data_IF_667141747100
#
_entry.id   IF_667141747100
#
_cell.length_a   1.000
_cell.length_b   1.000
_cell.length_c   1.000
_cell.angle_alpha   90.00
_cell.angle_beta   90.00
_cell.angle_gamma   90.00
#
_symmetry.space_group_name_H-M   'P 1'
#
loop_
_entity.id
_entity.type
_entity.pdbx_description
1 polymer ?
#
# COMPACT_ATOMS: atom_id res chain seq x y z
N UNK A 1 -7.71 -3.87 -5.91
CA UNK A 1 -7.61 -4.73 -7.46
C UNK A 1 -6.86 -3.96 -8.30
N UNK A 2 -5.33 -4.51 -8.94
CA UNK A 2 -4.44 -4.20 -9.64
C UNK A 2 -5.02 -5.11 -11.23
N UNK A 3 -5.17 -4.44 -12.08
CA UNK A 3 -4.85 -5.27 -13.65
C UNK A 3 -3.51 -5.22 -14.30
N UNK A 4 -2.80 -6.06 -14.82
CA UNK A 4 -1.58 -6.51 -15.27
C UNK A 4 -1.83 -5.65 -16.81
N UNK A 5 -1.06 -5.16 -17.36
CA UNK A 5 -1.02 -4.65 -18.44
C UNK A 5 -1.38 -6.47 -19.32
N UNK A 6 -2.14 -6.00 -20.52
CA UNK A 6 -2.17 -7.50 -21.29
C UNK A 6 -1.56 -7.59 -22.15
N UNK A 7 -0.95 -5.99 -22.98
CA UNK A 7 0.10 -5.96 -23.80
C UNK A 7 1.65 -6.35 -23.25
N UNK A 8 1.64 -7.46 -23.37
CA UNK A 8 3.35 -7.40 -22.46
C UNK A 8 4.26 -7.49 -23.67
N UNK A 9 5.26 -7.47 -23.52
CA UNK A 9 6.40 -7.46 -24.54
C UNK A 9 7.18 -8.84 -24.42
N UNK A 10 7.43 -10.05 -25.65
CA UNK A 10 7.48 -10.83 -25.82
C UNK A 10 9.00 -10.84 -25.56
N UNK A 11 9.61 -11.40 -24.18
CA UNK A 11 11.41 -11.47 -23.89
C UNK A 11 11.83 -12.77 -23.84
N UNK A 12 12.32 -13.19 -24.90
CA UNK A 12 13.08 -14.24 -25.74
C UNK A 12 14.71 -14.57 -25.21
N UNK A 13 15.50 -15.38 -24.35
CA UNK A 13 16.70 -15.80 -24.06
C UNK A 13 17.24 -16.60 -25.07
N UNK A 14 17.53 -16.18 -26.25
CA UNK A 14 17.99 -17.01 -27.58
C UNK A 14 19.53 -16.82 -27.58
N UNK A 15 20.39 -18.66 -27.77
CA UNK A 15 21.82 -18.01 -28.00
C UNK A 15 22.93 -16.74 -27.42
N UNK A 16 22.33 -16.71 -25.32
CA UNK A 16 23.26 -16.14 -25.05
C UNK A 16 22.47 -14.62 -25.01
N UNK A 17 21.54 -14.23 -25.84
CA UNK A 17 20.94 -12.74 -26.56
C UNK A 17 19.59 -12.61 -26.03
N UNK A 18 19.39 -11.49 -25.71
CA UNK A 18 17.50 -11.00 -25.31
C UNK A 18 16.87 -10.81 -26.54
N UNK A 19 15.84 -11.03 -26.83
CA UNK A 19 15.12 -10.74 -28.28
C UNK A 19 13.92 -10.16 -27.13
N UNK A 20 13.67 -9.13 -27.71
CA UNK A 20 12.29 -8.14 -26.93
C UNK A 20 11.12 -7.93 -28.28
N UNK A 21 10.46 -8.23 -28.38
CA UNK A 21 9.81 -8.25 -29.34
C UNK A 21 8.09 -7.74 -28.90
N UNK A 22 7.50 -6.51 -29.25
CA UNK A 22 6.77 -5.90 -29.14
C UNK A 22 5.34 -6.57 -29.10
N UNK A 23 4.24 -7.02 -28.25
CA UNK A 23 2.95 -7.35 -28.31
C UNK A 23 2.67 -6.83 -29.72
N UNK A 24 1.66 -7.88 -30.25
CA UNK A 24 0.39 -8.02 -31.66
C UNK A 24 -0.68 -7.82 -30.28
N UNK A 25 -0.84 -6.45 -30.62
CA UNK A 25 -2.11 -6.13 -29.87
C UNK A 25 -3.32 -7.10 -30.09
N UNK A 26 -3.80 -7.74 -31.17
CA UNK A 26 -5.02 -8.09 -31.23
C UNK A 26 -5.04 -9.56 -30.74
N UNK A 27 -3.98 -9.86 -30.97
CA UNK A 27 -3.41 -11.20 -30.88
C UNK A 27 -3.47 -11.32 -28.79
N UNK A 28 -2.82 -10.79 -28.27
CA UNK A 28 -2.77 -10.07 -26.60
C UNK A 28 -3.90 -10.18 -25.90
N UNK A 29 -4.86 -9.39 -26.63
CA UNK A 29 -6.34 -9.16 -26.41
C UNK A 29 -7.26 -10.57 -26.45
N UNK A 30 -7.29 -10.84 -27.96
CA UNK A 30 -7.87 -12.22 -28.13
C UNK A 30 -7.54 -13.22 -27.30
N UNK A 31 -6.11 -13.73 -26.74
CA UNK A 31 -5.68 -14.86 -25.93
C UNK A 31 -6.27 -14.00 -24.48
N UNK A 32 -6.45 -12.85 -24.12
CA UNK A 32 -6.72 -12.93 -22.64
C UNK A 32 -7.96 -12.95 -22.69
N UNK A 33 -9.15 -12.46 -23.17
CA UNK A 33 -10.28 -12.54 -23.59
C UNK A 33 -11.20 -14.12 -23.53
N UNK A 34 -9.99 -14.79 -24.41
CA UNK A 34 -10.24 -16.20 -24.62
C UNK A 34 -10.22 -17.31 -23.39
N UNK A 35 -9.26 -16.45 -22.33
CA UNK A 35 -8.67 -17.15 -21.61
C UNK A 35 -9.64 -17.89 -20.62
N UNK A 36 -9.73 -19.10 -20.52
CA UNK A 36 -10.90 -19.71 -19.32
C UNK A 36 -10.27 -19.47 -17.85
N UNK A 37 -8.73 -18.94 -17.93
CA UNK A 37 -8.33 -18.90 -16.24
C UNK A 37 -8.42 -17.51 -15.84
N UNK A 38 -9.19 -16.57 -16.76
CA UNK A 38 -9.80 -14.89 -16.64
C UNK A 38 -10.39 -14.99 -15.65
N UNK A 39 -10.31 -14.63 -14.60
CA UNK A 39 -11.06 -13.87 -13.22
C UNK A 39 -11.42 -13.07 -13.59
N UNK A 40 -11.38 -11.63 -14.15
CA UNK A 40 -11.99 -10.67 -14.20
C UNK A 40 -11.54 -9.91 -15.36
N UNK A 41 -12.56 -8.99 -15.91
CA UNK A 41 -12.14 -7.90 -16.69
C UNK A 41 -11.49 -7.54 -17.00
N UNK A 42 -10.76 -6.93 -17.79
CA UNK A 42 -9.41 -5.67 -17.65
C UNK A 42 -10.39 -4.34 -17.89
N UNK A 43 -11.44 -4.06 -18.16
CA UNK A 43 -11.74 -2.84 -18.01
C UNK A 43 -11.95 -2.15 -17.04
N UNK A 44 -12.80 -3.56 -16.43
CA UNK A 44 -13.51 -3.68 -14.96
C UNK A 44 -12.22 -3.18 -13.96
N UNK A 45 -11.35 -4.01 -14.08
CA UNK A 45 -10.01 -3.03 -13.13
C UNK A 45 -10.08 -1.49 -13.21
N UNK A 46 -9.27 -1.15 -14.47
CA UNK A 46 -9.41 0.21 -15.20
C UNK A 46 -10.28 1.24 -14.78
N UNK A 47 -11.95 0.79 -14.46
CA UNK A 47 -13.10 1.47 -14.38
C UNK A 47 -12.62 1.75 -12.66
N UNK A 48 -12.70 0.34 -11.91
CA UNK A 48 -12.89 0.59 -10.38
C UNK A 48 -11.60 1.50 -9.81
N UNK A 49 -10.19 1.17 -10.41
CA UNK A 49 -8.98 2.39 -10.07
C UNK A 49 -9.59 3.41 -10.53
N UNK A 50 -9.87 4.03 -11.63
CA UNK A 50 -10.31 5.52 -11.81
C UNK A 50 -11.41 5.99 -11.24
N UNK A 51 -12.39 5.61 -10.92
CA UNK A 51 -13.62 5.72 -10.44
C UNK A 51 -13.36 5.80 -8.51
N UNK A 52 -12.18 5.17 -8.09
CA UNK A 52 -11.98 5.40 -7.09
C UNK A 52 -11.10 6.03 -6.83
N UNK A 53 -10.08 6.91 -7.81
CA UNK A 53 -8.94 7.60 -7.44
C UNK A 53 -10.05 8.99 -7.57
N UNK A 54 -10.84 9.40 -8.76
CA UNK A 54 -12.04 10.37 -8.58
C UNK A 54 -12.94 10.51 -7.84
N UNK A 55 -13.39 9.55 -7.13
CA UNK A 55 -14.06 9.59 -5.84
C UNK A 55 -13.05 10.38 -4.41
N UNK A 56 -11.84 9.82 -4.37
CA UNK A 56 -10.87 10.46 -3.36
C UNK A 56 -10.72 11.75 -3.89
N UNK A 57 -10.64 12.09 -4.96
CA UNK A 57 -10.06 13.82 -5.63
C UNK A 57 -11.25 14.79 -5.38
N UNK A 58 -12.55 14.30 -5.90
CA UNK A 58 -13.75 14.79 -6.00
C UNK A 58 -14.17 14.94 -4.26
N UNK A 59 -14.16 13.77 -3.54
CA UNK A 59 -15.17 13.61 -2.21
C UNK A 59 -14.06 13.74 -0.96
N UNK A 60 -13.09 13.26 -1.14
CA UNK A 60 -11.90 13.69 0.11
C UNK A 60 -10.27 14.40 -0.53
N UNK A 61 -10.70 15.40 -1.33
CA UNK A 61 -8.99 15.78 -1.63
C UNK A 61 -9.65 17.42 -1.73
N UNK A 62 -10.17 17.61 -2.72
CA UNK A 62 -11.30 19.06 -2.80
C UNK A 62 -12.01 19.52 -1.85
N UNK A 63 -12.78 18.91 -1.71
CA UNK A 63 -13.83 19.60 -0.33
C UNK A 63 -12.85 20.13 0.78
N UNK A 64 -11.55 19.45 1.29
CA UNK A 64 -10.97 19.86 2.24
C UNK A 64 -9.98 20.90 1.77
N UNK A 65 -9.73 21.66 0.76
CA UNK A 65 -9.02 22.51 0.18
C UNK A 65 -7.35 22.36 1.27
N UNK A 66 -7.27 23.97 1.08
CA UNK A 66 -6.00 23.83 1.78
C UNK A 66 -5.47 23.10 3.94
N UNK A 67 -6.82 22.56 4.07
CA UNK A 67 -6.94 21.96 5.53
C UNK A 67 -6.81 20.24 5.24
N UNK A 68 -6.40 20.17 3.68
CA UNK A 68 -5.93 18.71 3.31
C UNK A 68 -4.46 18.38 3.24
N UNK A 69 -3.94 17.55 4.04
CA UNK A 69 -2.48 17.28 4.61
C UNK A 69 -2.07 16.24 3.47
N UNK A 70 -2.70 14.88 3.41
CA UNK A 70 -2.10 13.94 3.13
C UNK A 70 -3.47 13.09 2.65
N UNK A 71 -3.32 11.83 1.73
CA UNK A 71 -3.69 10.46 1.46
C UNK A 71 -3.64 9.27 1.03
N UNK A 72 -4.03 8.60 1.32
CA UNK A 72 -3.85 6.72 0.51
C UNK A 72 -5.12 6.01 0.39
N UNK A 73 -5.02 5.87 -1.00
CA UNK A 73 -5.82 4.41 -1.46
C UNK A 73 -7.43 5.51 -1.30
N UNK A 74 -8.10 5.53 -0.69
CA UNK A 74 -9.50 5.66 0.39
C UNK A 74 -9.73 6.05 1.63
N UNK A 75 -8.41 7.08 1.96
CA UNK A 75 -8.55 7.89 3.06
C UNK A 75 -7.89 9.65 2.81
N UNK A 76 -8.19 10.00 3.53
CA UNK A 76 -7.68 11.43 4.32
C UNK A 76 -7.06 11.70 5.30
N UNK A 77 -6.45 12.69 5.32
CA UNK A 77 -5.93 13.23 6.47
C UNK A 77 -5.82 14.92 6.23
N UNK A 78 -6.41 15.03 7.10
CA UNK A 78 -6.72 16.70 7.37
C UNK A 78 -6.81 17.50 9.10
N UNK A 79 -6.87 18.81 9.20
CA UNK A 79 -6.85 19.50 9.90
C UNK A 79 -8.19 19.79 9.96
N UNK A 80 -9.05 20.08 10.56
CA UNK A 80 -10.11 21.36 10.69
C UNK A 80 -11.41 20.27 10.37
N UNK A 81 -11.66 19.07 9.96
CA UNK A 81 -12.22 18.30 9.65
C UNK A 81 -13.90 18.89 9.99
N UNK A 82 -13.84 19.17 11.11
CA UNK A 82 -15.47 19.72 11.50
C UNK A 82 -16.43 20.78 10.36
N UNK A 83 -15.12 21.78 10.10
CA UNK A 83 -15.71 22.41 9.37
C UNK A 83 -15.55 22.11 7.59
N UNK A 84 -15.69 21.42 7.34
CA UNK A 84 -16.37 20.42 6.13
C UNK A 84 -17.03 19.01 6.05
N UNK A 85 -17.65 19.19 7.59
CA UNK A 85 -18.47 17.44 7.31
C UNK A 85 -19.92 17.84 5.66
N UNK A 86 -20.12 18.83 6.37
CA UNK A 86 -21.52 19.53 5.46
C UNK A 86 -21.06 19.00 4.01
N UNK A 87 -20.19 19.03 3.70
CA UNK A 87 -19.54 18.95 1.95
C UNK A 87 -19.56 17.11 1.87
N UNK A 88 -18.55 16.75 2.99
CA UNK A 88 -18.88 15.17 2.74
C UNK A 88 -19.92 14.57 3.00
N UNK A 89 -21.12 15.25 3.65
CA UNK A 89 -22.00 14.48 3.67
C UNK A 89 -23.01 14.73 2.47
N UNK A 90 -22.88 15.91 1.67
CA UNK A 90 -23.05 16.02 0.48
C UNK A 90 -23.27 15.19 -0.61
N UNK A 91 -21.65 14.61 -0.88
CA UNK A 91 -20.84 14.40 -1.46
C UNK A 91 -21.53 12.69 -1.10
N UNK A 92 -21.84 12.39 0.22
CA UNK A 92 -22.60 10.92 0.34
C UNK A 92 -23.49 10.83 0.18
N UNK A 93 -24.74 11.83 0.14
CA UNK A 93 -25.60 11.71 -0.51
C UNK A 93 -26.17 11.66 -1.93
N UNK A 94 -24.99 12.11 -2.79
CA UNK A 94 -24.94 11.09 -4.36
C UNK A 94 -24.54 10.42 -4.27
N UNK A 95 -23.69 9.59 -3.65
CA UNK A 95 -23.17 8.36 -3.93
C UNK A 95 -24.40 7.28 -3.35
N UNK A 96 -25.07 7.53 -2.38
CA UNK A 96 -25.89 6.67 -1.63
C UNK A 96 -27.51 6.44 -2.99
N UNK A 97 -27.71 7.76 -3.84
CA UNK A 97 -28.50 8.23 -4.96
C UNK A 97 -27.80 7.12 -6.24
N UNK A 98 -26.89 7.23 -6.35
CA UNK A 98 -26.19 6.71 -7.22
C UNK A 98 -26.52 4.86 -6.70
N UNK A 99 -26.11 4.81 -5.64
CA UNK A 99 -25.99 2.82 -5.15
C UNK A 99 -27.66 2.52 -5.39
N UNK A 100 -28.34 3.66 -4.62
CA UNK A 100 -29.93 3.15 -4.96
C UNK A 100 -30.07 3.00 -6.31
N UNK A 101 -30.12 3.79 -7.29
CA UNK A 101 -30.57 3.42 -8.61
C UNK A 101 -29.85 2.51 -9.45
N UNK A 102 -28.64 1.78 -8.82
CA UNK A 102 -28.35 1.10 -8.91
C UNK A 102 -29.12 -0.40 -8.74
N UNK A 103 -29.08 -0.31 -7.36
CA UNK A 103 -30.22 -1.66 -6.61
C UNK A 103 -31.27 -1.53 -6.98
N UNK A 104 -32.12 -0.37 -7.84
CA UNK A 104 -33.73 -0.39 -8.46
C UNK A 104 -33.22 -0.85 -9.88
N UNK A 105 -32.60 -0.61 -10.36
CA UNK A 105 -32.55 -1.18 -11.77
C UNK A 105 -32.06 -2.36 -11.96
N UNK A 106 -31.06 -3.31 -11.35
CA UNK A 106 -30.92 -4.83 -11.14
C UNK A 106 -31.65 -4.86 -10.20
N UNK A 107 -32.76 -4.79 -9.52
CA UNK A 107 -33.83 -5.30 -8.53
C UNK A 107 -32.87 -5.96 -7.20
N UNK A 108 -31.85 -5.63 -6.77
CA UNK A 108 -31.07 -6.16 -5.38
C UNK A 108 -31.57 -5.44 -4.63
N UNK A 109 -31.72 -6.11 -3.17
CA UNK A 109 -32.40 -5.07 -1.92
C UNK A 109 -31.29 -4.46 -1.57
N UNK A 110 -31.59 -2.81 -0.56
CA UNK A 110 -31.03 -2.15 -0.74
C UNK A 110 -30.35 -1.89 0.81
N UNK A 111 -31.25 -3.38 1.74
CA UNK A 111 -30.30 -3.68 2.71
C UNK A 111 -28.92 -4.32 2.67
N UNK A 112 -29.15 -4.84 1.50
CA UNK A 112 -27.03 -5.42 1.28
C UNK A 112 -26.74 -4.39 1.04
N UNK A 113 -26.35 -3.21 0.86
CA UNK A 113 -25.76 -1.96 0.74
C UNK A 113 -24.96 -1.71 2.35
N UNK A 114 -25.65 -2.37 3.60
CA UNK A 114 -25.62 -1.67 4.36
C UNK A 114 -24.99 -3.02 5.13
N UNK A 115 -24.22 -3.89 5.30
CA UNK A 115 -23.37 -4.99 6.22
C UNK A 115 -23.28 -4.65 7.62
N UNK A 116 -23.30 -5.52 8.77
CA UNK A 116 -23.46 -5.79 10.28
C UNK A 116 -21.79 -5.56 10.01
N UNK A 117 -21.22 -4.48 10.80
CA UNK A 117 -20.27 -4.78 11.70
C UNK A 117 -20.11 -6.24 12.77
N UNK A 118 -18.97 -6.17 13.34
CA UNK A 118 -18.48 -7.39 14.39
C UNK A 118 -19.54 -6.37 15.60
N UNK A 119 -20.08 -5.63 15.78
CA UNK A 119 -20.87 -5.38 16.79
C UNK A 119 -22.36 -5.42 16.44
N UNK A 120 -22.65 -5.70 15.29
CA UNK A 120 -23.95 -5.78 14.87
C UNK A 120 -24.37 -4.96 14.21
N UNK A 121 -23.80 -3.78 14.10
CA UNK A 121 -24.18 -2.12 13.26
C UNK A 121 -24.29 -2.63 12.45
N UNK A 122 -25.31 -1.69 11.30
CA UNK A 122 -25.47 -1.38 10.05
C UNK A 122 -24.40 -0.47 9.78
N UNK A 123 -23.75 -0.53 8.61
CA UNK A 123 -23.12 0.66 7.68
C UNK A 123 -22.72 0.31 6.43
N UNK A 124 -23.56 1.71 6.37
CA UNK A 124 -23.39 1.73 4.22
C UNK A 124 -22.14 1.33 3.78
N UNK A 125 -21.89 0.30 2.80
CA UNK A 125 -20.73 0.39 1.98
C UNK A 125 -20.55 1.84 0.81
N UNK A 126 -19.20 2.36 0.98
CA UNK A 126 -18.57 2.94 -0.34
C UNK A 126 -19.08 4.48 -0.13
N UNK A 127 -19.39 5.05 1.03
CA UNK A 127 -19.65 6.55 1.66
C UNK A 127 -18.57 7.03 2.41
N UNK A 128 -17.80 7.97 2.24
CA UNK A 128 -16.80 8.52 3.59
C UNK A 128 -17.29 8.92 4.71
N UNK A 129 -16.46 7.78 5.94
CA UNK A 129 -16.48 8.14 7.28
C UNK A 129 -15.69 8.76 7.81
N UNK A 130 -16.38 9.30 8.89
CA UNK A 130 -15.20 9.96 10.07
C UNK A 130 -15.14 8.73 10.90
N UNK A 131 -13.14 8.60 10.64
CA UNK A 131 -12.77 7.95 11.49
C UNK A 131 -12.92 8.57 12.64
N UNK A 132 -13.82 8.16 14.52
CA UNK A 132 -14.20 9.17 14.89
C UNK A 132 -13.14 9.65 16.16
N UNK A 133 -14.06 10.76 17.00
CA UNK A 133 -13.71 11.15 18.12
C UNK A 133 -11.67 10.13 18.79
N UNK A 134 -12.05 9.05 18.99
CA UNK A 134 -10.54 8.41 19.56
C UNK A 134 -9.99 7.85 18.12
N UNK A 135 -9.86 8.09 17.24
CA UNK A 135 -8.95 8.27 16.36
C UNK A 135 -8.07 9.03 16.06
N UNK A 136 -8.56 10.66 16.65
CA UNK A 136 -8.04 12.33 15.97
C UNK A 136 -6.46 11.83 16.27
N UNK A 137 -6.11 12.14 15.84
CA UNK A 137 -4.15 12.33 16.07
C UNK A 137 -4.00 13.60 16.67
N UNK A 138 -3.01 13.07 17.81
CA UNK A 138 -2.57 14.53 18.38
C UNK A 138 -1.03 15.03 17.82
N UNK A 139 -0.30 14.04 16.90
CA UNK A 139 0.45 14.31 15.98
C UNK A 139 0.60 13.72 14.83
N UNK A 140 0.92 14.55 13.69
CA UNK A 140 0.57 13.92 12.85
C UNK A 140 2.14 14.52 11.21
N UNK A 141 3.22 13.20 11.10
CA UNK A 141 3.91 13.39 10.30
C UNK A 141 4.29 12.86 9.27
N UNK A 142 4.36 13.50 8.12
CA UNK A 142 4.71 12.43 6.84
C UNK A 142 5.40 13.12 5.75
N UNK A 143 6.70 12.21 5.65
CA UNK A 143 7.84 12.60 4.76
C UNK A 143 7.42 11.91 2.51
N UNK A 144 6.22 11.83 2.53
CA UNK A 144 5.24 11.15 1.42
C UNK A 144 5.03 10.16 0.85
N UNK A 145 4.27 9.44 0.13
CA UNK A 145 3.86 8.26 -0.13
C UNK A 145 4.16 6.96 0.73
N UNK A 146 3.20 6.12 1.66
CA UNK A 146 2.78 5.01 2.84
C UNK A 146 4.32 5.41 3.66
N UNK A 147 4.84 6.75 4.09
CA UNK A 147 6.03 7.24 5.17
C UNK A 147 4.93 8.03 5.71
N UNK A 148 4.60 8.12 7.02
CA UNK A 148 3.70 8.65 8.28
C UNK A 148 3.80 7.72 9.16
N UNK A 149 4.01 9.56 10.22
CA UNK A 149 4.03 8.93 11.64
C UNK A 149 2.89 9.65 12.23
N UNK A 150 2.27 8.78 13.42
CA UNK A 150 1.04 9.64 14.12
C UNK A 150 1.14 9.26 15.93
N UNK A 151 0.66 10.16 16.37
CA UNK A 151 0.43 10.07 17.62
C UNK A 151 -1.06 10.15 18.03
N UNK A 152 -1.62 9.43 18.91
CA UNK A 152 -2.97 9.67 19.55
C UNK A 152 -3.24 8.97 20.82
N UNK A 153 -4.35 8.53 21.47
CA UNK A 153 -4.41 8.26 22.76
C UNK A 153 -3.82 6.70 22.76
N UNK A 154 -3.72 5.56 21.81
CA UNK A 154 -2.86 4.57 21.58
C UNK A 154 -1.36 4.88 21.74
N UNK A 155 -1.28 5.70 21.44
CA UNK A 155 0.43 6.34 21.28
C UNK A 155 0.99 6.45 20.22
N UNK A 156 2.11 6.22 20.15
CA UNK A 156 3.25 6.35 18.98
C UNK A 156 3.09 5.61 17.50
N UNK A 157 2.61 5.61 16.54
CA UNK A 157 2.72 4.52 15.45
C UNK A 157 2.85 5.16 13.98
N UNK A 158 3.65 4.15 13.24
CA UNK A 158 4.76 4.34 12.44
C UNK A 158 3.43 3.28 10.83
N UNK A 159 3.85 4.50 9.75
CA UNK A 159 3.21 3.61 8.69
C UNK A 159 4.50 3.99 7.70
N UNK A 160 5.21 2.56 7.55
CA UNK A 160 6.24 2.99 6.67
C UNK A 160 6.50 1.27 5.84
N UNK A 161 6.32 1.87 4.46
CA UNK A 161 6.44 0.37 3.56
C UNK A 161 7.64 -0.32 3.66
N UNK A 162 7.59 -2.10 4.41
CA UNK A 162 8.55 -2.21 4.55
C UNK A 162 9.15 -2.65 5.88
N UNK A 163 8.68 -1.54 6.68
CA UNK A 163 9.30 -1.81 7.99
C UNK A 163 8.08 -2.12 8.99
N UNK A 164 8.24 -3.02 9.78
CA UNK A 164 7.41 -3.30 11.22
C UNK A 164 7.46 -2.63 12.06
N UNK A 165 5.72 -2.01 12.11
CA UNK A 165 6.09 -1.68 13.73
C UNK A 165 6.29 -1.58 15.17
N UNK A 166 5.97 -3.29 15.16
CA UNK A 166 6.28 -3.11 16.27
C UNK A 166 7.64 -3.64 16.74
N UNK A 167 8.32 -3.38 15.95
CA UNK A 167 10.25 -3.42 16.33
C UNK A 167 10.88 -2.24 15.92
N UNK A 168 10.50 -1.38 15.16
CA UNK A 168 11.02 0.07 14.80
C UNK A 168 10.55 1.40 15.99
N UNK A 169 9.15 0.60 16.14
CA UNK A 169 7.88 2.28 17.35
C UNK A 169 9.01 1.87 18.62
N UNK A 170 9.26 0.66 19.44
CA UNK A 170 9.94 0.78 20.54
C UNK A 170 11.72 1.25 19.85
N UNK A 171 12.24 1.06 18.95
CA UNK A 171 13.54 1.40 18.45
C UNK A 171 13.28 3.25 18.61
N UNK A 172 12.39 3.70 17.80
CA UNK A 172 12.19 5.07 17.83
C UNK A 172 12.13 5.63 19.26
N UNK A 173 11.36 5.50 19.99
CA UNK A 173 10.76 6.00 21.61
C UNK A 173 12.21 5.36 22.75
N UNK A 174 12.69 4.42 22.77
CA UNK A 174 13.77 4.02 23.17
C UNK A 174 15.11 5.46 22.37
N UNK A 175 15.37 5.61 21.22
CA UNK A 175 16.25 6.23 20.56
C UNK A 175 16.22 8.10 20.94
N UNK A 176 15.00 8.01 20.70
CA UNK A 176 14.57 9.47 20.46
C UNK A 176 13.56 10.25 21.39
N UNK A 177 12.91 9.10 21.87
CA UNK A 177 11.38 9.46 22.80
C UNK A 177 10.22 9.81 21.61
N UNK A 178 9.01 10.30 22.29
CA UNK A 178 8.00 10.29 21.44
C UNK A 178 8.19 11.90 20.98
N UNK A 179 9.01 12.70 21.25
CA UNK A 179 8.83 14.04 20.66
C UNK A 179 10.10 13.87 19.29
N UNK A 180 11.44 13.49 20.19
CA UNK A 180 12.24 13.55 19.43
C UNK A 180 11.88 12.60 18.16
N UNK A 181 11.47 11.64 17.96
CA UNK A 181 10.66 10.48 17.31
C UNK A 181 10.08 11.53 16.02
N UNK A 182 9.38 11.90 16.41
CA UNK A 182 8.81 12.98 15.34
C UNK A 182 9.33 14.07 15.05
N UNK A 183 10.91 14.74 15.42
CA UNK A 183 11.70 15.80 15.24
C UNK A 183 12.73 14.62 13.94
N UNK A 184 12.93 13.82 14.11
CA UNK A 184 13.92 12.89 13.79
C UNK A 184 13.30 12.13 12.57
N UNK A 185 11.93 12.14 12.29
CA UNK A 185 11.36 11.48 11.32
C UNK A 185 11.27 12.28 9.94
N UNK A 186 12.45 12.30 9.42
CA UNK A 186 12.93 13.28 8.11
C UNK A 186 13.59 11.96 7.17
N UNK A 187 14.43 12.57 6.06
CA UNK A 187 14.76 11.30 5.01
C UNK A 187 16.55 11.42 5.71
N UNK A 188 17.06 11.36 6.64
CA UNK A 188 17.91 11.14 7.39
C UNK A 188 17.88 10.18 8.35
N UNK A 189 16.74 9.83 8.35
CA UNK A 189 16.20 8.55 9.46
C UNK A 189 17.39 7.09 8.93
N UNK A 190 17.72 6.37 9.66
CA UNK A 190 18.14 4.92 9.01
C UNK A 190 17.67 4.11 10.23
N UNK A 191 17.03 3.12 10.12
CA UNK A 191 16.27 2.44 11.06
C UNK A 191 17.32 1.06 11.29
N UNK A 192 18.01 0.36 11.98
CA UNK A 192 19.00 -0.48 11.84
C UNK A 192 18.01 -2.21 11.33
N UNK A 193 19.33 -2.86 10.90
CA UNK A 193 18.24 -3.83 10.50
C UNK A 193 17.78 -4.56 10.99
N UNK A 194 17.99 -4.85 12.70
CA UNK A 194 17.39 -5.64 13.96
C UNK A 194 16.17 -5.03 14.59
N UNK A 195 15.19 -3.65 13.92
CA UNK A 195 14.43 -2.94 14.31
C UNK A 195 13.14 -2.77 13.12
N UNK A 196 14.04 -3.27 11.67
CA UNK A 196 12.90 -2.88 11.07
C UNK A 196 11.68 -3.99 10.53
N UNK A 197 12.82 -4.85 10.78
CA UNK A 197 11.87 -6.71 11.14
C UNK A 197 11.70 -6.56 9.33
N UNK A 198 12.43 -6.38 8.79
CA UNK A 198 12.77 -6.45 7.10
C UNK A 198 13.99 -7.64 7.31
N UNK A 199 13.70 -8.34 5.85
CA UNK A 199 14.32 -9.26 5.06
C UNK A 199 14.95 -9.34 3.95
N UNK A 200 16.29 -9.77 3.52
CA UNK A 200 16.55 -8.92 2.25
C UNK A 200 16.90 -10.74 1.87
N UNK A 201 16.23 -11.03 0.70
CA UNK A 201 16.52 -12.31 0.40
C UNK A 201 18.23 -12.57 -0.79
N UNK A 202 18.74 -13.08 -0.39
CA UNK A 202 20.09 -13.73 -0.72
C UNK A 202 19.91 -15.12 -1.66
N UNK A 203 19.94 -15.18 -3.31
CA UNK A 203 20.60 -16.33 -4.06
C UNK A 203 21.77 -17.02 -3.99
N UNK A 204 21.75 -18.36 -3.79
CA UNK A 204 23.02 -18.64 -3.64
C UNK A 204 22.96 -19.51 -4.52
N UNK A 205 23.59 -19.05 -5.91
CA UNK A 205 23.41 -20.18 -7.37
C UNK A 205 24.63 -20.91 -7.86
N UNK A 206 25.40 -20.99 -6.54
CA UNK A 206 26.67 -21.45 -6.45
C UNK A 206 26.33 -23.30 -5.90
N UNK A 207 27.01 -24.26 -6.58
CA UNK A 207 27.05 -25.94 -5.42
C UNK A 207 27.71 -25.29 -4.33
N UNK A 208 27.36 -26.10 -3.11
CA UNK A 208 27.94 -26.06 -1.63
C UNK A 208 27.76 -27.69 -1.56
N UNK A 209 28.63 -28.04 -0.75
CA UNK A 209 29.09 -29.30 -0.21
C UNK A 209 29.54 -28.96 1.36
N UNK A 210 29.19 -29.57 2.13
CA UNK A 210 29.93 -29.54 3.87
C UNK A 210 29.35 -30.71 4.63
N UNK A 211 29.72 -30.71 5.95
CA UNK A 211 28.94 -31.29 7.02
C UNK A 211 28.79 -30.75 7.87
N UNK A 212 27.50 -30.80 8.51
CA UNK A 212 26.23 -30.38 9.44
C UNK A 212 26.62 -31.04 10.75
N UNK A 213 26.51 -30.57 11.94
CA UNK A 213 26.28 -31.49 13.69
C UNK A 213 24.97 -31.21 13.95
N UNK A 214 23.90 -31.83 14.28
CA UNK A 214 22.37 -31.97 14.52
C UNK A 214 22.40 -31.47 15.98
N UNK A 215 21.95 -31.16 16.48
CA UNK A 215 21.41 -30.58 18.34
C UNK A 215 22.17 -31.83 19.40
N UNK A 216 22.08 -33.31 18.57
CA UNK A 216 22.69 -34.12 19.49
C UNK A 216 24.07 -34.45 19.29
N UNK A 217 24.54 -34.11 18.29
CA UNK A 217 26.06 -33.98 18.22
C UNK A 217 26.42 -34.91 16.88
N UNK A 218 25.34 -35.14 16.45
CA UNK A 218 25.15 -36.38 15.13
C UNK A 218 26.02 -35.64 13.77
N UNK A 219 26.77 -35.96 13.24
CA UNK A 219 27.27 -35.12 12.04
C UNK A 219 26.87 -36.03 10.57
N UNK A 220 26.63 -35.06 9.80
CA UNK A 220 25.75 -35.04 8.45
C UNK A 220 26.59 -34.23 7.54
N UNK A 221 26.93 -35.12 6.42
CA UNK A 221 27.05 -34.14 5.31
C UNK A 221 26.06 -33.76 4.34
N UNK A 222 25.85 -32.74 4.25
CA UNK A 222 25.00 -32.00 3.34
C UNK A 222 25.23 -31.52 1.48
N UNK A 223 24.39 -31.66 0.42
CA UNK A 223 24.92 -31.21 -0.87
C UNK A 223 23.80 -30.65 -1.19
N UNK A 224 24.05 -28.85 -1.45
CA UNK A 224 22.92 -28.02 -1.39
C UNK A 224 23.27 -27.13 -2.91
N UNK A 225 22.83 -27.69 -3.73
CA UNK A 225 23.34 -27.18 -5.40
C UNK A 225 22.76 -25.62 -5.69
N UNK A 226 22.21 -25.30 -4.85
CA UNK A 226 21.99 -23.82 -4.62
C UNK A 226 21.07 -23.53 -3.63
N UNK A 227 20.67 -22.32 -2.82
CA UNK A 227 20.56 -21.97 -1.86
C UNK A 227 19.28 -20.56 -1.77
N UNK A 228 18.93 -20.27 -0.73
CA UNK A 228 18.48 -19.00 -0.44
C UNK A 228 18.31 -18.75 1.28
N UNK A 229 19.25 -17.77 1.24
CA UNK A 229 19.12 -17.24 2.56
C UNK A 229 18.50 -15.96 2.92
N UNK A 230 18.09 -15.55 4.40
CA UNK A 230 17.16 -14.53 4.79
C UNK A 230 18.44 -13.29 5.70
N UNK A 231 18.84 -12.45 5.28
CA UNK A 231 19.46 -11.88 6.44
C UNK A 231 18.55 -10.22 7.03
N UNK A 232 18.73 -9.62 7.95
CA UNK A 232 17.71 -8.57 8.70
C UNK A 232 18.52 -7.75 7.91
N UNK A 233 17.53 -6.46 7.11
CA UNK A 233 18.03 -5.58 6.17
C UNK A 233 17.64 -3.91 6.86
N UNK A 234 18.93 -2.95 7.01
CA UNK A 234 18.80 -2.10 7.32
C UNK A 234 17.41 -0.97 6.42
N UNK A 235 16.65 0.31 6.89
CA UNK A 235 16.27 1.02 6.04
C UNK A 235 16.26 2.10 6.52
N UNK A 236 16.97 2.88 5.20
CA UNK A 236 16.93 3.92 5.26
C UNK A 236 15.76 4.73 4.18
N UNK A 237 15.45 6.03 4.99
CA UNK A 237 14.70 7.26 4.73
C UNK A 237 14.46 8.38 3.55
N UNK A 238 16.01 8.13 2.72
CA UNK A 238 16.35 9.16 1.73
C UNK A 238 15.25 8.95 0.34
N UNK A 239 15.30 10.00 -0.08
CA UNK A 239 14.67 9.73 -0.85
C UNK A 239 15.20 9.58 -2.47
N UNK A 240 14.96 8.96 -3.55
CA UNK A 240 15.42 8.15 -4.37
C UNK A 240 16.19 9.61 -5.28
N UNK A 241 17.48 9.41 -5.19
CA UNK A 241 18.41 10.61 -6.56
C UNK A 241 17.66 10.89 -7.35
N UNK A 242 16.69 10.25 -8.20
CA UNK A 242 16.06 10.40 -9.51
C UNK A 242 14.84 10.84 -9.25
N UNK A 243 14.14 11.34 -8.56
CA UNK A 243 12.93 11.27 -7.77
C UNK A 243 12.85 13.00 -7.48
N UNK A 244 14.25 13.25 -6.82
CA UNK A 244 15.03 14.62 -6.45
C UNK A 244 14.87 15.50 -7.69
N UNK A 245 15.87 14.52 -8.82
CA UNK A 245 16.25 15.61 -10.11
C UNK A 245 14.60 15.67 -11.17
N UNK A 246 13.90 14.86 -10.48
CA UNK A 246 12.66 14.99 -11.62
C UNK A 246 11.79 16.06 -10.61
N UNK A 247 11.61 16.12 -9.62
CA UNK A 247 10.86 17.24 -9.17
C UNK A 247 12.02 18.87 -9.25
N UNK A 248 13.54 19.10 -9.34
CA UNK A 248 14.00 19.65 -9.87
C UNK A 248 13.48 20.67 -10.86
N UNK A 249 12.93 19.31 -12.42
CA UNK A 249 12.73 19.58 -13.23
C UNK A 249 11.06 20.24 -13.71
N UNK A 250 10.51 20.03 -12.43
CA UNK A 250 9.21 20.83 -12.54
C UNK A 250 8.98 22.45 -11.72
N UNK A 251 10.29 22.51 -11.40
CA UNK A 251 10.64 24.03 -11.39
C UNK A 251 10.86 24.88 -12.53
#
# INVERSE_FOLDING_TARGET
>A
MMVTNILQELNEYIDGVWNCEAADPEKAIKKYNNSKRRFLFYPWGVFCTAYARANLWNGGILPFGDCYIYSDTDSVKVINAEDHLDAIEEYNKNIIKKLYAMCDHYGIDKDLLAPKTIKGVPKMIGVWDWESKGHQYKYFRSIGSKRYMIFNDEGLNITVSGVNKKTAVPYLIDKYGVEGSFKHFDTELKIPGDYTGKLTHYYIDEDRSGTVIDYQGNTFDFHAPSGIYLEKAAYDFKIDSEYLLYLEKLK
#
